data_IF_205018415861
#
_entry.id   IF_205018415861
#
_cell.length_a   1.000
_cell.length_b   1.000
_cell.length_c   1.000
_cell.angle_alpha   90.00
_cell.angle_beta   90.00
_cell.angle_gamma   90.00
#
_symmetry.space_group_name_H-M   'P 1'
#
loop_
_entity.id
_entity.type
_entity.pdbx_description
1 polymer ?
#
# COMPACT_ATOMS: atom_id res chain seq x y z
N UNK A 1 -1.46 -5.07 -15.90
CA UNK A 1 -1.55 -4.85 -14.42
C UNK A 1 -1.92 -4.92 -13.09
N UNK A 2 -2.96 -4.48 -12.48
CA UNK A 2 -4.26 -4.54 -11.67
C UNK A 2 -4.70 -6.16 -11.31
N UNK A 3 -5.48 -6.91 -12.73
CA UNK A 3 -5.75 -7.86 -12.69
C UNK A 3 -4.41 -8.93 -12.56
N UNK A 4 -3.45 -8.98 -12.66
CA UNK A 4 -2.87 -9.75 -12.38
C UNK A 4 -1.78 -9.35 -11.10
N UNK A 5 -1.37 -8.54 -10.66
CA UNK A 5 -1.41 -8.35 -9.12
C UNK A 5 -2.55 -8.77 -8.37
N UNK A 6 -3.84 -8.10 -8.67
CA UNK A 6 -4.75 -8.98 -7.52
C UNK A 6 -4.80 -10.33 -7.72
N UNK A 7 -4.21 -11.22 -8.81
CA UNK A 7 -4.38 -12.53 -9.27
C UNK A 7 -3.09 -13.07 -8.09
N UNK A 8 -1.68 -12.56 -8.34
CA UNK A 8 -1.00 -13.25 -7.88
C UNK A 8 -0.99 -12.64 -5.98
N UNK A 9 -1.83 -11.47 -6.01
CA UNK A 9 -1.79 -11.62 -4.68
C UNK A 9 -3.02 -12.50 -3.84
N UNK A 10 -3.73 -12.80 -4.64
CA UNK A 10 -4.38 -13.77 -3.89
C UNK A 10 -4.35 -15.51 -4.10
N UNK A 11 -3.46 -15.72 -4.94
CA UNK A 11 -2.38 -16.81 -5.10
C UNK A 11 -1.55 -17.27 -3.64
N UNK A 12 -1.17 -16.04 -3.59
CA UNK A 12 0.03 -16.04 -2.35
C UNK A 12 -1.36 -16.65 -1.02
N UNK A 13 -2.77 -16.13 -0.71
CA UNK A 13 -3.68 -15.96 0.36
C UNK A 13 -3.47 -15.48 0.74
N UNK A 14 -3.00 -14.45 0.21
CA UNK A 14 -3.51 -12.58 0.95
C UNK A 14 -4.81 -12.29 1.05
N UNK A 15 -5.17 -11.16 2.00
CA UNK A 15 -6.62 -10.58 2.18
C UNK A 15 -6.47 -9.14 2.41
N UNK A 16 -6.95 -8.27 1.71
CA UNK A 16 -6.76 -6.70 1.64
C UNK A 16 -7.26 -6.25 0.60
N UNK A 17 -6.31 -5.05 0.14
CA UNK A 17 -6.51 -4.47 -0.89
C UNK A 17 -5.09 -4.14 -1.60
N UNK A 18 -5.54 -3.63 -3.35
CA UNK A 18 -4.29 -4.24 -4.13
C UNK A 18 -4.71 -2.59 -4.79
N UNK A 19 -3.46 -1.82 -5.23
CA UNK A 19 -3.89 -0.57 -5.81
C UNK A 19 -2.75 -0.45 -7.15
N UNK A 20 -2.75 0.09 -7.82
CA UNK A 20 -2.29 0.56 -8.84
C UNK A 20 -2.39 1.59 -10.04
N UNK A 21 -0.94 2.93 -10.02
CA UNK A 21 -1.36 4.05 -10.52
C UNK A 21 -2.21 3.95 -11.75
N UNK A 22 -3.02 4.77 -12.32
CA UNK A 22 -3.52 5.14 -13.16
C UNK A 22 -2.95 5.82 -14.20
N UNK A 23 -2.02 5.64 -15.13
CA UNK A 23 -1.12 6.21 -16.16
C UNK A 23 -1.30 6.49 -17.46
N UNK A 24 -3.13 6.16 -17.16
CA UNK A 24 -3.64 6.57 -18.75
C UNK A 24 -4.44 7.83 -18.43
N UNK A 25 -4.15 8.51 -17.30
CA UNK A 25 -5.36 9.72 -16.65
C UNK A 25 -4.57 10.53 -17.35
N UNK A 26 -4.53 11.72 -18.25
CA UNK A 26 -3.69 12.80 -18.60
C UNK A 26 -4.42 13.88 -17.64
N UNK A 27 -5.26 13.91 -16.28
CA UNK A 27 -5.86 14.71 -15.39
C UNK A 27 -4.43 15.05 -14.54
N UNK A 28 -4.34 16.03 -13.69
CA UNK A 28 -2.84 16.42 -12.78
C UNK A 28 -3.13 16.06 -11.42
N UNK A 29 -4.32 14.92 -11.12
CA UNK A 29 -4.10 14.39 -9.80
C UNK A 29 -3.82 13.03 -10.59
N UNK A 30 -2.91 12.35 -9.48
CA UNK A 30 -2.75 10.93 -9.30
C UNK A 30 -3.74 10.51 -8.99
N UNK A 31 -4.87 9.51 -9.86
CA UNK A 31 -5.49 8.85 -9.89
C UNK A 31 -4.79 7.02 -9.79
N UNK A 32 -5.65 6.32 -9.14
CA UNK A 32 -5.23 5.31 -9.40
C UNK A 32 -6.31 4.25 -9.10
N UNK A 33 -6.09 2.58 -9.75
CA UNK A 33 -7.19 1.49 -9.85
C UNK A 33 -6.67 0.81 -8.57
N UNK A 34 -8.24 0.47 -8.30
CA UNK A 34 -8.05 -0.55 -7.19
C UNK A 34 -9.05 -1.89 -6.89
N UNK A 35 -8.54 -2.79 -6.61
CA UNK A 35 -9.42 -3.88 -6.04
C UNK A 35 -9.04 -4.34 -4.60
N UNK A 36 -10.08 -4.66 -3.92
CA UNK A 36 -10.16 -4.98 -2.52
C UNK A 36 -10.83 -5.78 -2.14
N UNK A 37 -10.71 -7.01 -0.70
CA UNK A 37 -11.83 -7.87 -0.86
C UNK A 37 -12.30 -7.31 -0.01
N UNK A 38 -13.69 -7.37 0.53
CA UNK A 38 -14.58 -6.83 1.12
C UNK A 38 -14.44 -6.31 2.63
N UNK A 39 -14.49 -5.06 2.68
CA UNK A 39 -13.95 -4.53 3.97
C UNK A 39 -15.07 -5.09 5.37
N UNK A 40 -14.42 -5.38 6.32
CA UNK A 40 -15.51 -5.25 7.31
C UNK A 40 -16.22 -4.07 7.73
N UNK A 41 -15.51 -3.17 7.55
CA UNK A 41 -16.25 -2.07 7.89
C UNK A 41 -15.55 -0.61 6.84
N UNK A 42 -16.46 0.29 7.03
CA UNK A 42 -16.30 1.23 5.98
C UNK A 42 -15.01 2.24 6.10
N UNK A 43 -14.28 1.88 7.86
CA UNK A 43 -13.09 3.06 7.93
C UNK A 43 -12.16 2.26 7.84
N UNK A 44 -11.97 1.27 7.52
CA UNK A 44 -10.89 -0.07 6.63
C UNK A 44 -11.11 0.83 5.40
N UNK A 45 -12.01 0.43 4.60
CA UNK A 45 -11.68 1.05 3.17
C UNK A 45 -11.24 2.73 2.87
N UNK A 46 -11.42 3.69 3.36
CA UNK A 46 -11.11 4.93 3.91
C UNK A 46 -9.05 4.97 4.08
N UNK A 47 -9.59 3.85 5.37
CA UNK A 47 -7.75 3.83 5.88
C UNK A 47 -6.93 3.34 4.68
N UNK A 48 -7.22 2.42 4.08
CA UNK A 48 -6.34 1.49 2.97
C UNK A 48 -6.40 2.88 1.73
N UNK A 49 -7.07 3.52 1.62
CA UNK A 49 -7.29 4.57 0.38
C UNK A 49 -6.50 5.62 0.29
N UNK A 50 -6.41 6.17 2.14
CA UNK A 50 -5.35 7.13 2.45
C UNK A 50 -3.96 6.62 2.36
N UNK A 51 -3.45 5.14 2.71
CA UNK A 51 -2.30 4.71 2.73
C UNK A 51 -2.04 4.74 0.72
N UNK A 52 -2.70 4.39 -0.01
CA UNK A 52 -2.69 4.48 -1.39
C UNK A 52 -2.30 5.69 -2.14
N UNK A 53 -3.35 6.93 -1.56
CA UNK A 53 -3.04 8.21 -1.84
C UNK A 53 -1.34 8.71 -1.60
N UNK A 54 -0.92 8.90 0.17
CA UNK A 54 -0.48 9.03 0.63
C UNK A 54 0.98 8.40 -0.18
N UNK A 55 1.11 7.00 -0.45
CA UNK A 55 2.03 6.16 -1.04
C UNK A 55 2.47 6.98 -2.90
N UNK A 56 1.60 7.51 -3.34
CA UNK A 56 1.61 7.16 -4.84
C UNK A 56 2.14 9.10 -4.67
N UNK A 57 1.98 10.17 -3.49
CA UNK A 57 2.40 11.28 -3.45
C UNK A 57 3.45 11.35 -3.23
N UNK A 58 4.25 10.31 -2.70
CA UNK A 58 6.05 10.07 -1.89
C UNK A 58 6.40 10.45 -3.03
N UNK A 59 6.64 9.48 -4.04
CA UNK A 59 7.59 9.10 -5.47
C UNK A 59 6.47 8.61 -6.77
N UNK A 60 6.66 9.94 -7.49
CA UNK A 60 5.69 9.84 -8.75
C UNK A 60 5.98 8.15 -9.70
N UNK A 61 7.03 7.71 -9.37
CA UNK A 61 7.62 6.65 -9.66
C UNK A 61 6.73 5.31 -9.02
N UNK A 62 6.29 5.37 -8.48
CA UNK A 62 5.94 4.11 -7.68
C UNK A 62 4.36 3.87 -8.24
N UNK A 63 4.08 2.47 -9.01
CA UNK A 63 3.06 2.12 -9.63
C UNK A 63 2.35 0.89 -9.12
N UNK A 64 2.71 1.00 -8.22
CA UNK A 64 1.36 -0.39 -7.29
C UNK A 64 2.14 -0.37 -5.66
N UNK A 65 0.80 -0.71 -5.31
CA UNK A 65 0.78 -0.89 -3.65
C UNK A 65 0.24 -1.96 -3.27
N UNK A 66 0.41 -2.77 -2.34
CA UNK A 66 -0.46 -3.94 -2.03
C UNK A 66 -0.36 -3.93 -0.15
N UNK A 67 -1.84 -3.58 0.36
CA UNK A 67 -2.14 -3.93 1.96
C UNK A 67 -2.77 -5.28 2.14
N UNK A 68 -1.84 -5.88 3.27
CA UNK A 68 -2.17 -7.21 3.05
C UNK A 68 -2.51 -6.97 4.92
N UNK A 69 -3.77 -7.32 5.15
CA UNK A 69 -4.34 -7.44 6.43
C UNK A 69 -4.67 -8.95 6.80
N UNK A 70 -4.60 -9.92 6.18
CA UNK A 70 -4.58 -11.36 7.00
C UNK A 70 -3.41 -11.88 5.82
N UNK A 71 -2.72 -13.18 6.42
CA UNK A 71 -2.04 -13.63 5.17
C UNK A 71 -0.87 -13.40 4.81
N UNK A 72 -0.06 -12.98 5.81
CA UNK A 72 1.04 -12.27 5.09
C UNK A 72 2.11 -13.55 5.47
N UNK A 73 3.53 -14.22 5.06
CA UNK A 73 3.98 -14.93 5.59
C UNK A 73 5.34 -14.65 5.48
N UNK A 74 5.85 -13.84 5.12
CA UNK A 74 7.00 -13.43 5.09
C UNK A 74 7.57 -12.88 6.40
N UNK A 75 8.85 -12.28 6.68
CA UNK A 75 9.07 -12.18 8.12
C UNK A 75 9.14 -10.46 8.34
N UNK A 76 8.50 -9.92 9.79
CA UNK A 76 8.36 -8.57 9.49
C UNK A 76 9.45 -8.04 10.11
N UNK A 77 10.85 -9.08 10.27
CA UNK A 77 11.83 -8.18 10.88
C UNK A 77 12.55 -7.13 9.75
N UNK A 78 13.18 -6.04 10.44
CA UNK A 78 13.83 -5.31 9.64
C UNK A 78 12.30 -4.00 8.90
N UNK A 79 11.30 -4.23 8.84
CA UNK A 79 10.17 -3.61 8.51
C UNK A 79 9.81 -2.20 9.64
N UNK A 80 10.06 -0.84 9.26
CA UNK A 80 9.15 0.13 9.25
C UNK A 80 8.35 0.00 10.22
N UNK A 81 7.72 0.15 11.19
CA UNK A 81 6.79 0.64 12.32
C UNK A 81 5.87 1.65 12.19
N UNK A 82 5.01 2.07 12.01
CA UNK A 82 4.13 3.19 11.54
C UNK A 82 3.18 3.24 12.09
N UNK A 83 2.30 3.83 13.16
CA UNK A 83 2.14 4.18 14.16
C UNK A 83 1.44 5.43 14.31
N UNK A 84 0.13 5.84 13.38
CA UNK A 84 -0.48 7.35 13.67
C UNK A 84 -1.70 7.20 12.71
N UNK A 85 -2.72 8.01 13.70
CA UNK A 85 -4.51 8.07 13.29
C UNK A 85 -4.88 8.24 11.81
N UNK A 86 -5.83 8.06 11.26
CA UNK A 86 -5.93 8.21 10.02
C UNK A 86 -5.82 9.06 9.36
N UNK A 87 -5.87 10.55 9.95
CA UNK A 87 -5.89 11.97 9.21
C UNK A 87 -4.34 12.20 9.55
N UNK A 88 -3.37 11.64 9.52
CA UNK A 88 -1.77 11.91 9.99
C UNK A 88 -1.30 10.63 8.98
N UNK A 89 -1.85 9.80 8.25
CA UNK A 89 -1.30 8.79 7.59
C UNK A 89 -0.12 9.62 6.29
N UNK A 90 -0.23 10.83 6.19
CA UNK A 90 0.49 11.32 4.92
C UNK A 90 1.72 11.76 5.50
N UNK A 91 1.60 12.27 6.48
CA UNK A 91 2.52 12.74 8.01
C UNK A 91 3.39 12.48 8.27
N UNK A 92 3.25 11.03 8.87
CA UNK A 92 3.59 9.80 9.46
C UNK A 92 4.55 9.03 8.06
N UNK A 93 3.91 9.08 6.70
CA UNK A 93 5.14 8.44 5.99
C UNK A 93 5.81 9.33 5.26
N UNK A 94 5.53 10.31 5.15
CA UNK A 94 6.40 11.87 4.57
C UNK A 94 7.70 11.38 5.15
N UNK A 95 7.57 11.40 6.92
CA UNK A 95 8.93 11.21 8.04
C UNK A 95 9.37 10.10 7.95
N UNK A 96 8.19 8.63 7.78
CA UNK A 96 9.28 7.65 7.63
C UNK A 96 10.09 7.00 6.47
N UNK A 97 10.02 8.00 5.12
CA UNK A 97 10.95 7.85 4.12
C UNK A 97 12.18 9.25 4.23
N UNK A 98 12.02 10.08 5.00
CA UNK A 98 13.23 10.78 5.73
C UNK A 98 14.30 9.55 6.34
N UNK A 99 13.44 9.12 6.96
CA UNK A 99 14.09 7.91 8.11
C UNK A 99 14.88 6.47 7.20
N UNK A 100 14.09 6.30 5.64
CA UNK A 100 14.47 5.50 4.62
C UNK A 100 13.69 4.82 4.51
N UNK A 101 12.36 4.92 4.50
CA UNK A 101 11.30 4.35 3.61
C UNK A 101 11.03 3.74 2.62
N UNK A 102 11.85 4.33 1.81
CA UNK A 102 12.02 4.25 0.54
C UNK A 102 12.79 3.56 -0.64
N UNK A 103 13.47 2.92 0.39
CA UNK A 103 14.30 2.55 0.29
C UNK A 103 14.15 0.61 0.40
N UNK A 104 13.12 0.47 1.70
CA UNK A 104 12.35 -0.75 2.48
C UNK A 104 11.38 -0.77 1.79
N UNK A 105 10.52 -0.28 0.77
CA UNK A 105 9.40 -0.52 -0.14
C UNK A 105 8.37 -1.33 0.82
N UNK A 106 8.40 -1.23 1.97
CA UNK A 106 7.25 -2.17 2.98
C UNK A 106 7.20 -1.42 4.48
N UNK A 107 6.39 -1.62 5.01
CA UNK A 107 6.02 -0.93 6.06
C UNK A 107 4.83 -2.31 7.03
N UNK A 108 4.91 -2.18 8.31
CA UNK A 108 4.12 -2.42 9.63
C UNK A 108 3.16 -1.53 9.60
N UNK A 109 2.00 -0.98 9.27
CA UNK A 109 1.23 -0.07 9.88
C UNK A 109 0.12 -0.66 11.18
N UNK A 110 0.43 -0.19 12.46
CA UNK A 110 0.19 -0.88 13.82
C UNK A 110 -1.50 -0.62 13.91
N UNK A 111 -2.16 -0.04 13.31
CA UNK A 111 -3.53 0.57 13.66
C UNK A 111 -4.56 -0.38 13.07
N UNK A 112 -3.97 -0.78 11.83
CA UNK A 112 -4.73 -1.86 10.95
C UNK A 112 -4.30 -3.21 11.17
N UNK A 113 -3.07 -3.88 11.73
CA UNK A 113 -2.11 -5.06 11.31
C UNK A 113 -1.56 -5.14 9.97
N UNK A 114 -2.20 -4.51 9.62
CA UNK A 114 -1.90 -4.60 8.00
C UNK A 114 -0.18 -4.51 7.39
N UNK A 115 0.30 -5.03 6.58
CA UNK A 115 1.82 -4.90 6.04
C UNK A 115 0.86 -4.30 4.77
N UNK A 116 2.11 -3.14 4.41
CA UNK A 116 1.99 -2.41 3.25
C UNK A 116 3.23 -2.57 2.50
N UNK A 117 3.37 -3.37 1.20
CA UNK A 117 4.29 -3.35 0.36
C UNK A 117 3.87 -2.25 -0.81
N UNK A 118 4.86 -1.57 -1.64
CA UNK A 118 5.02 -0.93 -2.51
C UNK A 118 6.18 -0.83 -3.68
N UNK A 119 5.95 -0.43 -4.64
CA UNK A 119 7.08 -0.40 -5.60
C UNK A 119 6.80 0.14 -7.30
N UNK A 120 8.02 -0.58 -7.63
CA UNK A 120 7.65 -0.22 -9.30
C UNK A 120 7.16 -1.08 -10.20
N UNK A 121 7.45 -0.73 -11.63
CA UNK A 121 7.10 -1.78 -12.41
C UNK A 121 7.32 -3.06 -12.36
N UNK A 122 8.16 -3.73 -11.77
CA UNK A 122 8.84 -4.86 -11.53
C UNK A 122 8.51 -5.50 -9.74
N UNK A 123 7.31 -4.74 -9.95
CA UNK A 123 6.51 -4.92 -7.97
C UNK A 123 6.34 -6.66 -7.93
N UNK A 124 7.27 -7.27 -7.16
CA UNK A 124 7.41 -8.79 -6.99
C UNK A 124 7.14 -8.66 -5.02
N UNK A 125 5.73 -9.94 -5.06
CA UNK A 125 5.47 -9.36 -4.31
C UNK A 125 6.12 -10.20 -3.17
N UNK A 126 7.19 -9.51 -2.35
CA UNK A 126 7.83 -10.99 -1.65
C UNK A 126 7.40 -11.99 -1.08
#
# INVERSE_FOLDING_TARGET
MLDELWTCFKERGYYGSVSVRNTSDSSKQSTFLLKSDPAENADESATDFAIFAAIYDMDPEYTAVCIVKKGYKGSFDGFPVISCPRDKITDALDNAILEGLGHKKAFFFRETGAVVLFGYKDFSLG
#
